data_IF_826320293681
#
_entry.id   IF_826320293681
#
_cell.length_a   1.000
_cell.length_b   1.000
_cell.length_c   1.000
_cell.angle_alpha   90.00
_cell.angle_beta   90.00
_cell.angle_gamma   90.00
#
_symmetry.space_group_name_H-M   'P 1'
#
loop_
_entity.id
_entity.type
_entity.pdbx_description
1 polymer ?
#
# COMPACT_ATOMS: atom_id res chain seq x y z
N UNK A 1 -48.78 -13.13 6.30
CA UNK A 1 -49.57 -11.61 6.68
C UNK A 1 -48.56 -11.38 7.28
N UNK A 2 -47.74 -9.90 6.67
CA UNK A 2 -46.54 -9.14 6.74
C UNK A 2 -46.56 -8.61 8.23
N UNK A 3 -46.60 -8.94 9.35
CA UNK A 3 -46.11 -8.19 10.51
C UNK A 3 -45.66 -7.06 10.48
N UNK A 4 -46.61 -6.40 10.48
CA UNK A 4 -46.25 -4.36 10.30
C UNK A 4 -45.30 -4.09 11.71
N UNK A 5 -45.85 -3.49 12.86
CA UNK A 5 -45.18 -3.78 14.26
C UNK A 5 -43.62 -3.97 13.78
N UNK A 6 -43.15 -5.55 13.83
CA UNK A 6 -41.89 -6.23 13.65
C UNK A 6 -41.07 -5.11 12.50
N UNK A 7 -41.10 -5.45 11.42
CA UNK A 7 -40.90 -4.39 10.16
C UNK A 7 -41.04 -3.14 10.83
N UNK A 8 -41.76 -2.26 11.25
CA UNK A 8 -41.32 -1.02 12.06
C UNK A 8 -39.84 -0.77 12.87
N UNK A 9 -40.11 -2.07 13.71
CA UNK A 9 -38.99 -2.03 15.02
C UNK A 9 -37.18 -2.15 14.10
N UNK A 10 -37.92 -2.96 12.98
CA UNK A 10 -36.85 -3.41 12.10
C UNK A 10 -35.90 -2.18 11.70
N UNK A 11 -37.08 -1.45 10.88
CA UNK A 11 -36.73 0.16 10.46
C UNK A 11 -36.29 0.99 10.96
N UNK A 12 -36.76 1.16 12.15
CA UNK A 12 -36.07 2.18 13.69
C UNK A 12 -34.65 1.35 13.62
N UNK A 13 -34.64 0.07 14.05
CA UNK A 13 -32.89 -0.63 14.31
C UNK A 13 -31.83 -0.03 13.08
N UNK A 14 -32.31 -0.22 11.85
CA UNK A 14 -31.39 -0.13 10.93
C UNK A 14 -31.20 1.28 10.73
N UNK A 15 -32.20 2.28 10.82
CA UNK A 15 -31.75 4.02 10.92
C UNK A 15 -30.93 4.05 11.87
N UNK A 16 -31.16 3.29 13.40
CA UNK A 16 -30.35 3.75 14.66
C UNK A 16 -29.00 3.20 14.29
N UNK A 17 -28.71 2.50 13.58
CA UNK A 17 -27.22 1.64 13.33
C UNK A 17 -27.01 3.29 11.93
N UNK A 18 -27.57 3.44 10.68
CA UNK A 18 -26.84 4.78 10.31
C UNK A 18 -26.66 5.96 10.98
N UNK A 19 -27.34 6.14 11.74
CA UNK A 19 -27.54 7.32 12.88
C UNK A 19 -26.21 7.39 13.77
N UNK A 20 -25.63 6.24 14.02
CA UNK A 20 -24.59 5.98 15.01
C UNK A 20 -23.39 6.69 14.33
N UNK A 21 -23.44 5.91 12.86
CA UNK A 21 -22.43 6.18 12.11
C UNK A 21 -22.04 7.87 11.74
N UNK A 22 -20.67 8.49 12.12
CA UNK A 22 -20.49 9.82 11.54
C UNK A 22 -20.75 9.50 9.60
N UNK A 23 -19.92 8.90 8.80
CA UNK A 23 -20.09 8.94 7.56
C UNK A 23 -21.63 9.01 6.88
N UNK A 24 -22.26 8.08 7.60
CA UNK A 24 -23.85 8.56 7.10
C UNK A 24 -24.64 9.69 7.12
N UNK A 25 -24.12 10.54 7.77
CA UNK A 25 -24.31 11.95 7.95
C UNK A 25 -24.21 12.71 7.00
N UNK A 26 -23.91 12.61 6.11
CA UNK A 26 -23.54 13.33 5.01
C UNK A 26 -23.44 12.32 3.57
N UNK A 27 -24.14 11.13 3.66
CA UNK A 27 -23.84 10.47 3.07
C UNK A 27 -25.46 10.32 1.96
N UNK A 28 -25.62 10.83 0.94
CA UNK A 28 -26.56 10.65 -0.38
C UNK A 28 -27.60 9.92 0.26
N UNK A 29 -27.30 8.43 0.71
CA UNK A 29 -28.21 7.13 0.39
C UNK A 29 -28.85 7.41 2.24
N UNK A 30 -28.35 7.86 2.49
CA UNK A 30 -29.01 8.21 4.25
C UNK A 30 -29.92 9.42 4.12
N UNK A 31 -29.79 10.78 3.63
CA UNK A 31 -30.61 11.29 3.38
C UNK A 31 -31.82 11.41 2.69
N UNK A 32 -31.18 10.81 1.95
CA UNK A 32 -31.98 10.56 0.48
C UNK A 32 -33.49 9.18 1.40
N UNK A 33 -32.94 8.56 1.76
CA UNK A 33 -34.22 7.30 2.37
C UNK A 33 -34.24 8.26 3.29
N UNK A 34 -34.10 8.89 4.95
CA UNK A 34 -34.83 9.81 5.98
C UNK A 34 -35.79 10.17 4.70
N UNK A 35 -35.65 10.83 3.69
CA UNK A 35 -36.66 12.19 3.09
C UNK A 35 -37.28 11.27 2.58
N UNK A 36 -37.30 9.86 1.60
CA UNK A 36 -38.18 9.32 1.41
C UNK A 36 -39.37 9.04 2.08
N UNK A 37 -38.73 7.59 3.68
CA UNK A 37 -39.55 7.67 4.58
C UNK A 37 -40.64 8.85 5.36
N UNK A 38 -40.19 9.70 5.26
CA UNK A 38 -40.98 11.15 5.71
C UNK A 38 -42.43 11.24 4.86
N UNK A 39 -42.27 10.95 3.98
CA UNK A 39 -43.29 11.27 2.53
C UNK A 39 -44.41 10.07 2.81
N UNK A 40 -43.94 8.66 3.25
CA UNK A 40 -45.11 7.99 3.24
C UNK A 40 -45.74 8.14 4.84
N UNK A 41 -47.15 8.37 4.70
CA UNK A 41 -48.23 8.51 5.93
C UNK A 41 -47.81 7.51 6.88
N UNK A 42 -47.72 5.84 6.12
CA UNK A 42 -47.85 4.86 6.77
C UNK A 42 -46.45 4.28 7.99
N UNK A 43 -45.47 5.15 7.69
CA UNK A 43 -43.76 4.71 8.28
C UNK A 43 -44.25 6.09 9.38
N UNK A 44 -43.75 7.51 8.43
CA UNK A 44 -43.81 8.58 9.07
C UNK A 44 -44.31 8.74 10.75
N UNK A 45 -45.52 8.30 10.84
CA UNK A 45 -46.41 8.26 12.18
C UNK A 45 -46.13 7.42 12.59
N UNK A 46 -45.86 6.38 12.27
CA UNK A 46 -44.84 5.49 13.80
C UNK A 46 -42.92 5.56 14.02
N UNK A 47 -42.51 6.32 12.70
CA UNK A 47 -41.16 6.77 13.17
C UNK A 47 -40.52 8.66 13.14
N UNK A 48 -41.88 9.35 13.48
CA UNK A 48 -41.52 10.39 13.13
C UNK A 48 -40.35 11.08 14.12
N UNK A 49 -40.30 10.69 15.52
CA UNK A 49 -39.25 11.22 16.14
C UNK A 49 -37.86 11.11 15.80
N UNK A 50 -37.51 9.65 15.48
CA UNK A 50 -36.36 9.15 14.83
C UNK A 50 -35.76 9.71 13.36
N UNK A 51 -37.20 9.99 12.62
CA UNK A 51 -36.69 11.02 11.36
C UNK A 51 -36.36 12.02 11.70
N UNK A 52 -37.36 12.85 12.17
CA UNK A 52 -36.52 13.91 12.54
C UNK A 52 -35.24 14.14 13.25
N UNK A 53 -34.77 13.21 14.56
CA UNK A 53 -33.56 13.05 15.09
C UNK A 53 -32.06 12.79 14.04
N UNK A 54 -32.94 11.88 12.96
CA UNK A 54 -32.26 11.43 11.89
C UNK A 54 -31.58 12.81 11.02
N UNK A 55 -33.07 13.83 10.82
CA UNK A 55 -32.90 14.77 9.97
C UNK A 55 -31.69 15.93 10.28
N UNK A 56 -31.85 15.92 12.21
CA UNK A 56 -30.40 16.83 12.47
C UNK A 56 -29.58 16.89 12.23
N UNK A 57 -29.24 15.21 11.63
CA UNK A 57 -27.21 15.07 11.66
C UNK A 57 -27.15 15.22 10.36
N UNK A 58 -28.20 15.97 9.63
CA UNK A 58 -27.40 15.84 8.38
C UNK A 58 -26.37 17.12 8.26
N UNK A 59 -25.44 16.95 7.35
CA UNK A 59 -23.79 17.57 7.37
C UNK A 59 -24.09 18.11 5.89
N UNK A 60 -23.58 19.32 5.80
CA UNK A 60 -23.10 20.18 4.41
C UNK A 60 -22.26 19.40 3.94
N UNK A 61 -22.31 19.42 2.49
CA UNK A 61 -20.75 18.77 1.49
C UNK A 61 -21.52 17.29 1.55
N UNK A 62 -22.57 16.97 1.06
CA UNK A 62 -23.18 15.61 0.87
C UNK A 62 -21.87 15.17 -0.46
N UNK A 63 -21.57 13.54 -0.23
CA UNK A 63 -21.53 12.89 -0.87
C UNK A 63 -22.02 11.69 -1.34
N UNK A 64 -21.98 10.98 -2.44
CA UNK A 64 -22.90 10.25 -3.08
C UNK A 64 -22.65 8.51 -2.38
N UNK A 65 -22.49 7.68 -3.13
CA UNK A 65 -22.33 6.14 -1.90
C UNK A 65 -20.72 5.72 -2.30
N UNK A 66 -20.77 5.14 -0.97
CA UNK A 66 -19.23 4.51 -0.26
C UNK A 66 -19.00 3.16 -0.56
N UNK A 67 -19.89 2.67 -1.18
CA UNK A 67 -20.36 1.29 -1.54
C UNK A 67 -19.87 0.53 -0.12
N UNK A 68 -20.34 0.77 0.80
CA UNK A 68 -20.54 0.09 2.28
C UNK A 68 -21.13 -1.42 2.07
N UNK A 69 -20.36 -2.51 2.75
CA UNK A 69 -20.79 -4.26 2.63
C UNK A 69 -22.50 -4.12 3.52
N UNK A 70 -22.54 -3.28 4.68
CA UNK A 70 -23.57 -2.93 4.84
C UNK A 70 -24.32 -1.46 4.55
N UNK A 71 -25.03 -1.17 4.27
CA UNK A 71 -25.95 -0.04 3.96
C UNK A 71 -27.13 0.11 4.47
N UNK A 72 -27.04 0.43 5.50
CA UNK A 72 -28.35 0.39 6.74
C UNK A 72 -29.38 0.95 6.07
N UNK A 73 -29.05 2.26 5.61
CA UNK A 73 -30.58 3.03 5.04
C UNK A 73 -30.55 2.37 3.67
N UNK A 74 -30.33 2.10 3.01
CA UNK A 74 -31.00 0.76 1.66
C UNK A 74 -31.61 -0.41 2.46
N UNK A 75 -30.95 -1.00 3.62
CA UNK A 75 -32.03 -1.61 4.27
C UNK A 75 -32.98 -1.54 5.11
N UNK A 76 -32.65 -0.57 5.36
CA UNK A 76 -34.29 0.08 6.13
C UNK A 76 -35.32 0.72 5.12
N UNK A 77 -35.34 1.18 3.53
CA UNK A 77 -35.22 1.56 2.46
C UNK A 77 -36.56 -0.01 2.20
N UNK A 78 -35.73 -0.83 1.81
CA UNK A 78 -36.45 -1.80 1.64
C UNK A 78 -37.17 -2.72 2.33
N UNK A 79 -36.95 -2.38 3.32
CA UNK A 79 -37.96 -3.08 4.50
C UNK A 79 -39.41 -1.65 4.48
N UNK A 80 -39.22 -0.87 4.44
CA UNK A 80 -40.12 0.09 4.04
C UNK A 80 -41.02 0.10 2.82
N UNK A 81 -40.58 -0.78 1.60
CA UNK A 81 -41.10 -0.55 0.37
C UNK A 81 -42.07 -1.77 0.55
N UNK A 82 -41.52 -2.79 1.92
CA UNK A 82 -42.94 -3.72 1.90
C UNK A 82 -44.14 -3.57 2.09
N UNK A 83 -43.79 -2.45 3.11
CA UNK A 83 -44.99 -1.84 3.93
C UNK A 83 -45.77 -0.65 3.15
N UNK A 84 -44.95 -0.24 2.55
CA UNK A 84 -45.57 0.88 1.38
C UNK A 84 -44.85 0.83 -0.05
N UNK A 85 -45.36 0.27 -0.94
CA UNK A 85 -45.01 0.37 -2.50
C UNK A 85 -44.31 1.62 -2.68
N UNK A 86 -45.04 2.67 -2.54
CA UNK A 86 -44.91 4.05 -3.43
C UNK A 86 -42.94 4.54 -2.94
N UNK A 87 -42.65 3.47 -1.98
CA UNK A 87 -41.08 4.28 -1.37
C UNK A 87 -40.44 3.47 -2.56
N UNK A 88 -41.01 2.12 -3.20
CA UNK A 88 -39.91 1.83 -4.03
C UNK A 88 -39.66 2.26 -5.18
N UNK A 89 -40.70 3.14 -5.63
CA UNK A 89 -40.33 4.04 -7.20
C UNK A 89 -39.18 5.11 -7.09
N UNK A 90 -38.83 5.52 -5.90
CA UNK A 90 -37.84 6.83 -6.13
C UNK A 90 -36.60 6.29 -6.06
N UNK A 91 -36.27 4.85 -5.12
CA UNK A 91 -35.01 4.03 -4.68
C UNK A 91 -34.40 3.28 -5.84
N UNK A 92 -33.06 4.20 -6.26
CA UNK A 92 -31.70 3.35 -6.79
C UNK A 92 -30.47 3.60 -6.08
N UNK A 93 -30.31 2.61 -4.92
CA UNK A 93 -29.19 2.32 -4.60
C UNK A 93 -28.42 1.41 -5.23
N UNK A 94 -27.72 1.87 -6.56
CA UNK A 94 -27.14 0.71 -6.99
C UNK A 94 -25.78 0.86 -6.19
N UNK A 95 -25.41 -0.11 -5.27
CA UNK A 95 -24.45 -0.91 -4.32
C UNK A 95 -23.50 -0.86 -5.54
N UNK A 96 -22.38 -0.01 -5.52
CA UNK A 96 -21.48 -0.32 -6.29
C UNK A 96 -20.13 -1.23 -5.81
N UNK A 97 -19.75 -2.58 -6.37
CA UNK A 97 -19.01 -3.02 -5.30
C UNK A 97 -17.73 -1.90 -4.97
N UNK A 98 -16.97 -2.47 -4.27
CA UNK A 98 -15.90 -1.96 -4.01
C UNK A 98 -14.76 -1.70 -4.74
N UNK A 99 -15.01 -0.35 -5.28
CA UNK A 99 -13.78 -0.67 -5.92
C UNK A 99 -12.33 -0.48 -5.95
N UNK A 100 -11.29 -1.54 -6.90
CA UNK A 100 -10.23 -1.36 -6.68
C UNK A 100 -9.98 0.21 -8.14
N UNK A 101 -9.31 0.81 -7.54
CA UNK A 101 -9.53 1.88 -8.21
C UNK A 101 -7.48 2.09 -8.84
N UNK A 102 -7.95 1.63 -10.39
CA UNK A 102 -6.71 1.66 -10.85
C UNK A 102 -5.93 3.19 -10.76
N UNK A 103 -4.51 2.53 -10.64
CA UNK A 103 -3.55 3.86 -10.54
C UNK A 103 -3.58 4.22 -8.72
N UNK A 104 -4.16 3.49 -7.76
CA UNK A 104 -3.78 4.06 -6.77
C UNK A 104 -3.10 2.95 -5.67
N UNK A 105 -2.45 2.82 -5.03
CA UNK A 105 -1.29 3.87 -4.88
C UNK A 105 -0.71 5.17 -5.90
N UNK A 106 -0.10 6.52 -6.27
CA UNK A 106 0.01 6.63 -7.27
C UNK A 106 1.88 6.21 -7.39
N UNK A 107 2.40 6.12 -6.30
CA UNK A 107 3.53 5.71 -6.20
C UNK A 107 4.50 4.77 -5.73
N UNK A 108 5.15 4.47 -5.54
CA UNK A 108 5.51 2.77 -4.84
C UNK A 108 5.92 2.82 -3.76
N UNK A 109 5.94 1.90 -3.09
CA UNK A 109 6.28 1.60 -1.78
C UNK A 109 5.71 0.28 -1.70
N UNK A 110 6.06 -0.48 -0.34
CA UNK A 110 6.05 -1.51 0.29
C UNK A 110 4.80 -1.57 1.41
N UNK A 111 3.90 -2.29 0.24
CA UNK A 111 2.38 -1.49 1.11
C UNK A 111 1.14 -3.02 0.21
N UNK A 112 0.41 -2.91 1.05
CA UNK A 112 -0.68 -4.07 0.84
C UNK A 112 -2.41 -2.86 0.73
N UNK A 113 -2.95 -3.15 -0.37
CA UNK A 113 -4.58 -1.91 -0.82
C UNK A 113 -5.28 -3.04 -0.62
N UNK A 114 -5.91 -2.78 0.40
CA UNK A 114 -7.53 -3.80 0.88
C UNK A 114 -8.59 -3.56 0.18
N UNK A 115 -8.72 -2.25 0.79
CA UNK A 115 -10.32 -1.33 0.32
C UNK A 115 -9.81 0.04 0.20
N UNK A 116 -10.04 0.50 -1.45
CA UNK A 116 -10.13 1.83 -1.74
C UNK A 116 -11.11 2.86 -0.49
N UNK A 117 -11.90 2.45 -0.57
CA UNK A 117 -13.29 3.29 -0.14
C UNK A 117 -13.14 3.55 1.83
N UNK A 118 -12.47 2.50 2.20
CA UNK A 118 -12.15 2.02 3.69
C UNK A 118 -11.70 3.49 4.29
N UNK A 119 -11.70 3.72 5.46
CA UNK A 119 -10.97 5.29 6.26
C UNK A 119 -9.50 5.05 6.86
N UNK A 120 -9.21 3.99 7.57
CA UNK A 120 -8.32 3.74 7.81
C UNK A 120 -6.84 3.27 7.24
N UNK A 121 -5.73 3.59 7.33
CA UNK A 121 -4.36 3.56 6.45
C UNK A 121 -3.47 3.12 8.08
N UNK A 122 -2.65 2.01 7.70
CA UNK A 122 -2.27 1.27 8.58
C UNK A 122 -0.68 2.03 8.30
N UNK A 123 0.85 2.15 8.98
CA UNK A 123 2.06 2.48 8.77
C UNK A 123 2.64 1.42 9.70
N UNK A 124 3.29 0.72 9.50
CA UNK A 124 4.35 -0.39 10.65
C UNK A 124 5.69 0.23 10.49
N UNK A 125 6.19 0.93 9.99
CA UNK A 125 7.34 2.03 10.65
C UNK A 125 8.25 0.89 9.80
N UNK A 126 9.15 0.34 10.62
CA UNK A 126 10.76 -0.62 10.34
C UNK A 126 10.00 -2.17 10.91
N UNK A 127 8.63 -2.18 10.69
CA UNK A 127 8.36 -3.72 10.77
C UNK A 127 7.33 -4.30 9.86
N UNK A 128 8.07 -4.52 9.09
CA UNK A 128 7.86 -4.74 7.45
C UNK A 128 6.63 -6.35 7.16
N UNK A 129 7.54 -7.32 8.34
CA UNK A 129 6.51 -8.42 8.39
C UNK A 129 4.85 -8.61 9.14
N UNK A 130 4.73 -7.16 9.55
CA UNK A 130 3.66 -6.54 9.76
C UNK A 130 2.45 -6.54 9.17
N UNK A 131 2.71 -6.51 7.70
CA UNK A 131 2.22 -5.73 6.41
C UNK A 131 1.17 -6.66 5.90
N UNK A 132 1.92 -8.61 5.75
CA UNK A 132 1.18 -9.49 5.74
C UNK A 132 0.31 -9.83 6.32
N UNK A 133 0.56 -9.76 8.10
CA UNK A 133 -0.23 -10.32 8.91
C UNK A 133 -1.35 -9.56 9.28
N UNK A 134 -1.52 -7.78 8.89
CA UNK A 134 -2.29 -6.99 8.86
C UNK A 134 -3.07 -7.33 7.53
N UNK A 135 -2.85 -7.16 6.73
CA UNK A 135 -3.24 -7.89 5.13
C UNK A 135 -4.04 -8.99 5.04
N UNK A 136 -3.54 -10.02 5.62
CA UNK A 136 -4.52 -11.02 5.38
C UNK A 136 -5.76 -11.38 6.59
N UNK A 137 -5.19 -10.36 8.04
CA UNK A 137 -6.84 -10.25 8.80
C UNK A 137 -7.76 -9.33 7.53
N UNK A 138 -8.18 -8.97 6.34
CA UNK A 138 -9.13 -8.25 6.24
C UNK A 138 -9.43 -7.94 6.66
N UNK A 139 -9.59 -6.75 8.03
CA UNK A 139 -9.97 -5.96 8.87
C UNK A 139 -10.51 -4.84 8.05
N UNK A 140 -12.51 -4.91 8.67
CA UNK A 140 -13.29 -4.30 8.33
C UNK A 140 -12.61 -2.42 8.88
N UNK A 141 -12.83 -2.06 7.51
CA UNK A 141 -12.33 -0.09 7.62
C UNK A 141 -10.62 -0.32 7.56
N UNK A 142 -10.13 -1.27 6.86
CA UNK A 142 -8.40 -1.05 6.61
C UNK A 142 -8.92 -0.74 5.06
N UNK A 143 -7.86 0.52 4.89
CA UNK A 143 -8.16 0.97 3.47
C UNK A 143 -6.13 0.06 2.77
N UNK A 144 -5.35 0.46 3.54
CA UNK A 144 -4.13 0.24 3.23
C UNK A 144 -3.39 0.04 4.28
N UNK A 145 -1.99 -1.12 4.59
CA UNK A 145 -0.88 -1.15 5.30
C UNK A 145 0.60 -1.02 4.76
N UNK A 146 1.28 -0.56 5.34
CA UNK A 146 2.38 -0.53 4.74
C UNK A 146 3.15 0.09 5.36
N UNK A 147 4.69 0.19 4.91
CA UNK A 147 5.78 0.59 5.95
C UNK A 147 6.64 2.19 5.73
N UNK A 148 7.27 2.29 6.47
CA UNK A 148 7.83 3.79 6.29
C UNK A 148 9.15 3.81 7.30
N UNK A 149 10.64 3.98 6.40
CA UNK A 149 11.79 3.45 6.65
C UNK A 149 12.13 4.66 6.96
N UNK A 150 12.16 6.23 6.38
CA UNK A 150 12.82 7.42 6.20
C UNK A 150 11.82 8.49 6.39
N UNK A 151 12.53 9.57 7.21
CA UNK A 151 11.40 10.68 7.36
C UNK A 151 11.40 12.20 6.50
N UNK A 152 12.21 11.57 4.86
CA UNK A 152 11.76 12.48 3.93
C UNK A 152 11.09 11.85 2.61
N UNK A 153 11.50 11.52 1.79
CA UNK A 153 11.25 10.60 0.73
C UNK A 153 10.44 9.75 1.22
N UNK A 154 10.35 8.91 2.18
CA UNK A 154 9.31 7.58 2.80
C UNK A 154 7.85 8.91 3.03
N UNK A 155 8.09 9.84 4.01
CA UNK A 155 7.41 10.67 4.06
C UNK A 155 6.32 12.05 3.10
N UNK A 156 7.34 11.86 2.44
CA UNK A 156 6.75 12.73 0.58
C UNK A 156 6.00 11.80 0.00
N UNK A 157 6.03 10.37 -0.20
CA UNK A 157 5.31 9.29 -0.67
C UNK A 157 4.32 8.96 -0.23
N UNK A 158 4.17 8.82 1.52
CA UNK A 158 2.93 8.54 2.18
C UNK A 158 1.72 9.46 1.99
N UNK A 159 2.02 10.84 2.04
CA UNK A 159 1.33 12.06 2.30
C UNK A 159 0.84 12.03 0.43
N UNK A 160 1.59 12.00 -0.48
CA UNK A 160 1.07 12.07 -1.97
C UNK A 160 -0.17 10.59 -2.03
N UNK A 161 0.42 9.66 -1.78
CA UNK A 161 -0.32 8.06 -1.84
C UNK A 161 -1.91 8.16 -0.80
N UNK A 162 -1.68 9.32 -0.01
CA UNK A 162 -2.76 9.49 1.14
C UNK A 162 -3.51 9.92 0.59
N UNK A 163 -3.11 11.56 -0.22
CA UNK A 163 -3.81 12.81 -0.60
C UNK A 163 -4.58 12.23 -1.98
N UNK A 164 -4.24 11.34 -2.56
CA UNK A 164 -5.09 10.37 -3.63
C UNK A 164 -6.20 9.62 -3.44
N UNK A 165 -6.24 9.37 -1.96
CA UNK A 165 -7.01 8.73 -1.67
C UNK A 165 -7.89 9.08 -0.70
N UNK A 166 -9.32 9.72 -0.86
CA UNK A 166 -10.18 10.94 -0.03
C UNK A 166 -10.47 10.41 1.33
N UNK A 167 -10.86 8.88 1.14
CA UNK A 167 -11.54 8.06 2.12
C UNK A 167 -10.76 7.82 2.92
N UNK A 168 -9.10 7.97 3.12
CA UNK A 168 -8.25 7.62 4.07
C UNK A 168 -8.94 8.83 4.95
N UNK A 169 -8.79 8.60 6.03
CA UNK A 169 -9.07 9.75 7.17
C UNK A 169 -7.97 9.44 8.41
N UNK A 170 -8.08 8.55 8.73
CA UNK A 170 -7.15 7.98 9.47
C UNK A 170 -6.11 7.43 9.51
N UNK A 171 -5.03 7.76 9.81
CA UNK A 171 -3.46 7.18 10.30
C UNK A 171 -2.89 6.14 11.27
N UNK A 172 -2.82 5.51 11.60
CA UNK A 172 -2.43 4.49 13.07
C UNK A 172 -1.02 4.37 12.01
N UNK A 173 0.01 4.55 13.34
CA UNK A 173 1.28 4.38 13.41
C UNK A 173 1.19 2.99 14.70
N UNK A 174 2.34 2.16 13.82
CA UNK A 174 2.64 0.76 14.87
C UNK A 174 3.88 0.64 14.17
N UNK A 175 3.97 -0.71 15.01
CA UNK A 175 5.67 -0.98 15.03
C UNK A 175 6.98 -0.37 15.49
N UNK A 176 8.29 -0.40 15.01
CA UNK A 176 9.15 -0.17 15.60
C UNK A 176 9.81 1.24 15.06
N UNK A 177 9.92 2.19 15.08
CA UNK A 177 10.14 3.25 14.53
C UNK A 177 12.11 3.74 14.07
N UNK A 178 12.48 2.86 14.84
CA UNK A 178 14.15 2.86 14.59
C UNK A 178 14.57 1.41 14.11
N UNK A 179 15.75 1.42 12.75
CA UNK A 179 16.64 0.21 12.86
C UNK A 179 17.69 1.06 13.42
N UNK A 180 18.08 0.18 14.55
CA UNK A 180 19.33 0.91 15.32
C UNK A 180 20.00 1.27 15.15
N UNK A 181 20.84 0.84 13.29
CA UNK A 181 21.87 1.41 13.38
C UNK A 181 22.22 2.95 12.54
N UNK A 182 20.92 3.20 11.95
CA UNK A 182 20.98 4.42 10.90
C UNK A 182 20.61 5.68 11.24
N UNK A 183 19.93 5.73 12.05
CA UNK A 183 19.45 6.66 13.25
C UNK A 183 18.15 7.81 12.64
N UNK A 184 17.38 6.95 11.75
CA UNK A 184 15.97 7.01 11.09
C UNK A 184 14.98 7.03 12.08
N UNK A 185 14.17 8.01 12.21
CA UNK A 185 12.87 8.36 13.20
C UNK A 185 11.72 8.91 12.21
N UNK A 186 10.62 7.98 11.17
CA UNK A 186 9.98 8.57 10.35
C UNK A 186 8.89 8.51 10.86
N UNK A 187 8.24 7.66 12.28
CA UNK A 187 7.65 7.77 13.21
C UNK A 187 7.04 9.14 14.04
N UNK A 188 8.40 9.24 14.82
CA UNK A 188 8.57 10.46 15.10
C UNK A 188 8.35 11.80 14.86
N UNK A 189 8.94 11.72 13.55
CA UNK A 189 9.03 13.24 12.33
C UNK A 189 7.64 13.00 11.93
N UNK A 190 7.04 11.95 11.84
CA UNK A 190 5.39 11.92 11.20
C UNK A 190 4.73 12.52 12.23
N UNK A 191 4.34 12.55 13.25
CA UNK A 191 3.97 12.72 14.94
C UNK A 191 4.19 14.44 14.67
N UNK A 192 5.43 14.65 14.88
CA UNK A 192 6.05 16.31 14.94
C UNK A 192 5.19 16.50 13.18
N UNK A 193 5.26 16.31 12.53
CA UNK A 193 5.09 16.56 11.29
C UNK A 193 3.16 16.93 11.55
N UNK A 194 2.59 16.12 11.78
CA UNK A 194 1.13 16.37 12.00
C UNK A 194 0.56 17.75 13.48
N UNK A 195 1.40 17.56 14.09
CA UNK A 195 1.47 18.60 15.38
C UNK A 195 1.91 20.28 15.32
N UNK A 196 3.44 20.22 14.44
CA UNK A 196 3.91 21.92 14.65
C UNK A 196 3.96 21.65 13.14
N UNK A 197 3.95 21.06 11.95
CA UNK A 197 4.26 21.16 10.52
C UNK A 197 5.77 21.78 10.00
N UNK A 198 6.03 22.54 9.48
CA UNK A 198 7.34 22.87 8.66
C UNK A 198 7.58 24.09 8.83
N UNK A 199 8.99 24.35 8.76
CA UNK A 199 9.51 25.58 8.78
C UNK A 199 9.83 25.98 7.37
N UNK A 200 9.96 27.42 7.24
CA UNK A 200 10.58 28.21 6.05
C UNK A 200 11.44 27.48 5.24
N UNK A 201 12.46 26.21 5.68
CA UNK A 201 13.29 25.96 4.88
C UNK A 201 12.80 23.94 4.43
N UNK A 202 11.28 24.06 4.78
CA UNK A 202 10.52 22.74 4.53
C UNK A 202 11.86 21.53 5.53
N UNK A 203 11.52 22.05 6.59
CA UNK A 203 12.26 21.11 7.60
C UNK A 203 11.10 20.86 8.58
N UNK A 204 10.55 19.56 8.71
CA UNK A 204 9.84 19.31 9.88
C UNK A 204 10.33 19.63 11.49
N UNK A 205 9.75 20.67 11.85
CA UNK A 205 9.41 21.36 13.21
C UNK A 205 9.57 19.89 14.51
N UNK A 206 10.96 20.24 15.26
CA UNK A 206 10.30 19.47 16.42
C UNK A 206 11.44 17.77 16.31
N UNK A 207 11.37 16.94 14.68
CA UNK A 207 11.46 16.17 14.16
C UNK A 207 12.80 15.96 15.06
N UNK A 208 13.37 14.70 15.29
CA UNK A 208 14.36 14.05 15.87
C UNK A 208 15.19 13.01 14.85
N UNK A 209 14.93 12.79 13.65
CA UNK A 209 15.09 11.75 12.67
C UNK A 209 16.47 12.57 12.29
N UNK A 210 17.14 11.73 11.43
CA UNK A 210 18.69 11.73 10.70
C UNK A 210 18.34 13.55 9.47
N UNK A 211 17.46 13.40 8.83
CA UNK A 211 17.03 14.17 7.77
C UNK A 211 15.73 14.75 7.27
N UNK A 212 15.14 15.18 8.40
CA UNK A 212 13.56 15.30 8.45
C UNK A 212 13.38 16.61 7.15
N UNK A 213 13.51 16.48 6.01
CA UNK A 213 13.68 17.67 5.29
C UNK A 213 12.80 17.28 4.20
N UNK A 214 11.75 17.84 3.76
CA UNK A 214 10.21 17.84 2.71
C UNK A 214 10.70 18.54 1.47
N UNK A 215 11.57 18.38 0.82
CA UNK A 215 12.00 19.19 -0.60
C UNK A 215 11.12 18.61 -1.93
N UNK A 216 10.09 17.79 -2.08
CA UNK A 216 10.05 16.76 -2.99
C UNK A 216 8.32 17.41 -2.84
N UNK A 217 7.23 17.71 -2.27
CA UNK A 217 6.62 18.28 -1.98
C UNK A 217 6.25 19.37 -1.62
N UNK A 218 5.09 19.85 -2.07
CA UNK A 218 4.99 21.65 -1.57
C UNK A 218 3.78 21.71 -0.43
N UNK A 219 3.98 22.58 0.35
CA UNK A 219 3.09 23.01 1.25
C UNK A 219 1.75 22.99 1.83
N UNK A 220 1.06 23.50 0.27
CA UNK A 220 -0.43 23.24 0.03
C UNK A 220 -0.85 21.64 0.82
N UNK A 221 0.06 20.92 -0.27
CA UNK A 221 -0.12 19.56 -0.05
C UNK A 221 0.19 18.83 1.20
N UNK A 222 1.25 19.50 2.21
CA UNK A 222 1.04 18.97 3.54
C UNK A 222 -0.02 19.50 4.39
N UNK A 223 -0.31 20.64 4.22
CA UNK A 223 -1.41 21.21 5.06
C UNK A 223 -2.36 20.72 4.35
N UNK A 224 -3.16 20.33 3.14
CA UNK A 224 -4.01 19.14 2.76
C UNK A 224 -4.24 17.92 3.81
N UNK A 225 -2.86 17.18 3.93
CA UNK A 225 -2.33 15.75 4.26
C UNK A 225 -3.00 16.40 6.06
N UNK A 226 -2.45 16.95 6.71
CA UNK A 226 -2.63 17.72 8.07
C UNK A 226 -4.49 17.88 8.25
N UNK A 227 -5.20 18.03 7.47
CA UNK A 227 -6.39 18.46 7.36
C UNK A 227 -7.29 16.99 7.00
N UNK A 228 -6.66 16.10 6.24
CA UNK A 228 -7.37 15.16 5.57
C UNK A 228 -7.24 14.04 7.02
N UNK A 229 -5.97 14.34 7.52
CA UNK A 229 -5.96 12.50 8.19
C UNK A 229 -5.90 13.10 9.55
N UNK A 230 -6.41 12.41 10.69
CA UNK A 230 -6.32 11.81 12.27
C UNK A 230 -5.14 11.55 12.59
N UNK A 231 -4.42 11.23 13.10
CA UNK A 231 -2.82 10.29 13.33
C UNK A 231 -3.03 10.08 14.58
N UNK A 232 -3.20 8.44 15.11
CA UNK A 232 -3.08 7.71 15.83
C UNK A 232 -1.87 7.17 16.22
N UNK A 233 -1.31 7.59 16.92
CA UNK A 233 0.29 6.93 16.97
C UNK A 233 -0.25 6.05 18.36
N UNK A 234 0.50 4.46 17.79
CA UNK A 234 0.87 3.26 18.85
C UNK A 234 2.50 2.68 18.66
N UNK A 235 2.84 3.56 18.01
CA UNK A 235 4.72 3.43 18.03
C UNK A 235 5.05 2.65 19.13
N UNK A 236 5.53 1.53 18.49
CA UNK A 236 6.08 0.26 19.29
C UNK A 236 5.50 -0.83 19.68
N UNK A 237 4.14 -0.68 19.18
CA UNK A 237 2.75 -1.90 19.65
C UNK A 237 2.66 -2.83 18.22
N UNK A 238 3.22 -4.39 18.38
CA UNK A 238 3.54 -5.06 17.48
C UNK A 238 2.41 -6.15 17.23
N UNK A 239 1.26 -6.31 18.10
CA UNK A 239 0.27 -6.73 18.46
C UNK A 239 -0.52 -6.65 17.70
N UNK A 240 -1.02 -7.48 16.34
CA UNK A 240 -1.94 -7.67 15.40
C UNK A 240 -3.28 -7.51 16.14
N UNK A 241 -4.00 -8.52 16.87
CA UNK A 241 -5.32 -8.85 17.07
C UNK A 241 -5.62 -7.34 18.32
N UNK A 242 -4.65 -6.29 18.92
CA UNK A 242 -4.92 -5.00 19.31
C UNK A 242 -5.09 -3.97 18.14
N UNK A 243 -4.25 -4.30 17.11
CA UNK A 243 -4.45 -3.41 16.38
C UNK A 243 -5.26 -2.94 15.29
N UNK A 244 -6.11 -4.57 15.43
CA UNK A 244 -7.60 -4.79 14.85
C UNK A 244 -8.68 -4.52 15.02
N UNK A 245 -8.95 -4.37 16.39
CA UNK A 245 -9.64 -3.84 17.07
C UNK A 245 -9.53 -2.97 17.14
N UNK A 246 -8.02 -1.81 17.07
CA UNK A 246 -8.36 -0.54 17.21
C UNK A 246 -9.14 -0.13 15.94
N UNK A 247 -8.47 -0.31 14.51
CA UNK A 247 -9.18 -0.14 13.09
C UNK A 247 -10.31 -0.43 13.15
N UNK A 248 -11.23 -1.19 13.74
CA UNK A 248 -12.76 -1.59 13.84
C UNK A 248 -13.09 -0.02 14.43
N UNK A 249 -12.53 -0.12 15.59
CA UNK A 249 -13.27 1.04 16.30
C UNK A 249 -12.70 2.31 15.54
N UNK A 250 -11.62 2.76 15.61
CA UNK A 250 -11.29 3.82 14.17
C UNK A 250 -12.25 4.02 12.96
N UNK A 251 -12.75 3.07 12.42
CA UNK A 251 -13.60 3.49 11.61
C UNK A 251 -15.24 3.65 11.55
N UNK A 252 -15.47 3.58 13.01
CA UNK A 252 -16.51 4.03 13.27
C UNK A 252 -16.66 5.69 13.12
N UNK A 253 -15.73 6.05 13.79
CA UNK A 253 -15.63 7.47 13.75
C UNK A 253 -15.63 7.75 12.11
N UNK A 254 -15.52 7.51 10.97
CA UNK A 254 -15.24 8.11 9.58
C UNK A 254 -15.91 9.00 9.10
N UNK A 255 -15.94 10.27 9.14
CA UNK A 255 -16.31 11.52 8.45
C UNK A 255 -17.30 11.81 7.76
N UNK A 256 -16.38 10.61 6.54
CA UNK A 256 -16.52 10.61 4.97
C UNK A 256 -15.58 11.39 4.46
N UNK A 257 -15.65 11.35 2.97
CA UNK A 257 -14.25 11.89 2.54
C UNK A 257 -13.83 13.17 2.48
N UNK A 258 -12.62 13.28 2.26
CA UNK A 258 -11.91 14.35 2.35
C UNK A 258 -12.50 15.49 0.94
N UNK A 259 -13.14 16.28 1.04
CA UNK A 259 -13.11 17.45 0.02
C UNK A 259 -11.79 18.28 -1.00
N UNK A 260 -11.47 18.82 -0.29
CA UNK A 260 -10.40 19.69 -0.37
C UNK A 260 -8.56 19.28 -0.89
N UNK A 261 -8.46 18.04 -1.17
CA UNK A 261 -7.67 17.91 -1.78
C UNK A 261 -7.42 18.43 -3.32
N UNK A 262 -5.74 18.71 -3.30
CA UNK A 262 -5.57 19.17 -4.14
C UNK A 262 -5.15 18.48 -5.76
N UNK A 263 -5.48 19.05 -6.76
CA UNK A 263 -4.94 18.86 -8.05
C UNK A 263 -4.42 17.87 -8.38
N UNK A 264 -3.02 18.47 -8.11
CA UNK A 264 -1.75 17.82 -9.18
C UNK A 264 -0.78 17.50 -8.15
N UNK A 265 -1.56 16.23 -7.44
CA UNK A 265 -0.48 15.43 -6.41
C UNK A 265 0.83 14.80 -6.46
N UNK A 266 0.39 14.59 -8.07
CA UNK A 266 2.01 13.96 -8.49
C UNK A 266 2.85 15.46 -9.30
N UNK A 267 4.00 16.12 -9.19
CA UNK A 267 4.69 16.95 -9.57
C UNK A 267 5.23 16.79 -11.13
N UNK A 268 5.76 15.06 -11.12
CA UNK A 268 6.43 15.12 -12.26
C UNK A 268 6.17 14.47 -12.41
N UNK A 269 5.84 14.09 -14.20
CA UNK A 269 5.46 12.65 -14.89
C UNK A 269 6.34 11.41 -14.93
N UNK A 270 5.57 10.29 -14.93
CA UNK A 270 6.26 9.08 -14.66
C UNK A 270 6.54 8.67 -16.46
N UNK A 271 7.66 8.36 -16.59
CA UNK A 271 8.25 7.77 -17.66
C UNK A 271 8.57 6.27 -17.67
N UNK A 272 8.17 5.99 -18.93
CA UNK A 272 8.31 4.71 -19.25
C UNK A 272 10.03 4.31 -19.68
N UNK A 273 11.12 3.62 -18.93
CA UNK A 273 12.27 3.31 -19.85
C UNK A 273 12.00 2.78 -20.84
N UNK A 274 13.25 3.01 -21.45
CA UNK A 274 13.37 2.36 -23.15
C UNK A 274 14.46 1.52 -22.82
N UNK A 275 14.24 -0.04 -23.51
CA UNK A 275 14.96 -0.69 -23.43
C UNK A 275 16.34 -0.40 -24.28
N UNK A 276 17.45 -1.20 -23.66
CA UNK A 276 18.69 -1.22 -23.99
C UNK A 276 18.85 -1.58 -25.42
N UNK A 277 19.48 -0.60 -26.13
CA UNK A 277 19.62 -1.00 -27.67
C UNK A 277 21.00 -2.13 -27.49
N UNK A 278 21.69 -2.15 -28.89
CA UNK A 278 22.33 -3.25 -29.35
C UNK A 278 23.85 -2.85 -28.22
N UNK A 279 24.60 -3.62 -27.77
CA UNK A 279 25.93 -3.43 -26.98
C UNK A 279 26.74 -3.17 -27.81
N UNK A 280 27.47 -2.47 -27.99
CA UNK A 280 29.20 -1.83 -28.09
C UNK A 280 29.67 -2.30 -27.71
N UNK A 281 30.83 -2.96 -27.78
CA UNK A 281 31.71 -3.52 -27.13
C UNK A 281 32.99 -2.07 -26.57
N UNK A 282 33.03 -2.64 -25.13
CA UNK A 282 33.90 -1.39 -24.38
C UNK A 282 35.45 -1.60 -25.23
N UNK A 283 35.76 -0.33 -25.65
CA UNK A 283 37.36 -0.24 -26.10
C UNK A 283 38.70 -0.61 -25.27
N UNK A 284 38.36 -0.76 -24.02
CA UNK A 284 39.23 -1.30 -23.25
C UNK A 284 39.18 -2.77 -22.86
N UNK A 285 37.95 -3.88 -23.32
CA UNK A 285 37.90 -5.25 -23.39
C UNK A 285 36.75 -5.58 -22.97
N UNK A 286 36.99 -6.78 -22.51
CA UNK A 286 35.42 -7.51 -21.74
C UNK A 286 36.07 -8.51 -20.18
N UNK A 287 34.83 -8.45 -19.58
CA UNK A 287 35.12 -9.65 -18.57
C UNK A 287 34.67 -10.81 -18.32
N UNK A 288 35.03 -11.85 -17.57
CA UNK A 288 34.64 -12.80 -17.50
C UNK A 288 34.24 -13.55 -16.03
N UNK A 289 33.39 -13.60 -15.74
CA UNK A 289 32.66 -13.90 -14.27
C UNK A 289 32.85 -15.30 -13.58
N UNK A 290 33.87 -15.44 -12.66
CA UNK A 290 33.27 -17.48 -12.07
C UNK A 290 33.78 -17.25 -10.81
N UNK A 291 32.17 -17.56 -10.28
CA UNK A 291 31.81 -18.04 -8.97
C UNK A 291 32.69 -19.26 -8.16
N UNK A 292 33.80 -18.90 -7.67
CA UNK A 292 34.57 -20.21 -7.27
C UNK A 292 34.07 -20.29 -5.96
N UNK A 293 33.06 -21.23 -5.64
CA UNK A 293 32.41 -21.92 -4.59
C UNK A 293 33.59 -22.41 -3.71
N UNK A 294 34.16 -23.56 -3.88
CA UNK A 294 35.16 -23.78 -2.55
C UNK A 294 35.80 -22.95 -2.48
N UNK A 295 36.60 -22.49 -2.55
CA UNK A 295 37.41 -20.93 -2.64
C UNK A 295 36.29 -19.30 -1.80
N UNK A 296 35.47 -19.62 -1.72
CA UNK A 296 34.66 -18.32 -1.21
C UNK A 296 34.52 -17.25 -1.97
N UNK A 297 34.84 -17.00 -3.58
CA UNK A 297 35.45 -15.81 -3.96
C UNK A 297 35.06 -16.03 -5.09
N UNK A 298 35.02 -14.56 -6.07
CA UNK A 298 34.98 -14.72 -7.33
C UNK A 298 36.07 -14.19 -8.23
N UNK A 299 36.35 -14.91 -8.78
CA UNK A 299 37.37 -14.80 -10.39
C UNK A 299 36.87 -14.09 -11.19
N UNK A 300 37.29 -12.71 -11.53
CA UNK A 300 36.76 -12.28 -12.98
C UNK A 300 38.44 -11.58 -13.50
N UNK A 301 38.19 -11.77 -14.82
CA UNK A 301 39.56 -12.11 -15.49
C UNK A 301 39.02 -11.34 -16.85
N UNK A 302 39.82 -10.26 -16.69
CA UNK A 302 39.72 -9.41 -18.04
C UNK A 302 40.53 -9.37 -18.88
N UNK A 303 40.63 -9.44 -20.32
CA UNK A 303 41.03 -9.96 -21.90
C UNK A 303 40.44 -8.42 -22.78
N UNK A 304 41.45 -8.33 -23.71
CA UNK A 304 41.39 -7.36 -24.51
C UNK A 304 40.54 -7.67 -25.46
N UNK A 305 39.91 -7.12 -26.57
CA UNK A 305 39.06 -7.09 -27.80
C UNK A 305 40.03 -8.01 -28.75
N UNK A 306 40.79 -8.30 -28.54
CA UNK A 306 41.75 -9.65 -29.29
C UNK A 306 41.51 -10.90 -28.52
N UNK A 307 40.88 -10.80 -27.88
CA UNK A 307 40.83 -12.61 -26.62
C UNK A 307 41.90 -13.12 -25.78
N UNK A 308 42.76 -11.86 -25.91
CA UNK A 308 43.98 -11.89 -24.83
C UNK A 308 43.85 -11.54 -23.83
N UNK A 309 43.96 -12.65 -22.80
CA UNK A 309 44.13 -12.55 -20.65
C UNK A 309 44.97 -11.62 -20.80
N UNK A 310 44.42 -10.39 -20.22
CA UNK A 310 45.22 -9.17 -19.48
C UNK A 310 45.98 -9.26 -17.80
N UNK A 311 44.34 -9.88 -17.21
CA UNK A 311 44.38 -10.01 -15.96
C UNK A 311 43.46 -10.72 -15.28
N UNK A 312 43.88 -11.00 -13.85
CA UNK A 312 42.69 -11.78 -13.34
C UNK A 312 43.14 -11.00 -11.71
N UNK A 313 41.28 -10.65 -11.17
CA UNK A 313 40.98 -10.67 -10.23
C UNK A 313 40.45 -11.30 -9.17
N UNK A 314 40.78 -11.51 -7.83
CA UNK A 314 40.26 -12.24 -6.69
C UNK A 314 39.41 -11.29 -5.74
N UNK A 315 38.00 -11.26 -5.62
CA UNK A 315 37.62 -11.30 -4.25
C UNK A 315 36.44 -11.93 -3.60
N UNK A 316 35.78 -11.78 -1.88
CA UNK A 316 34.87 -12.08 -1.92
C UNK A 316 33.41 -11.32 -1.71
N UNK A 317 33.71 -10.00 -2.61
CA UNK A 317 32.39 -9.51 -2.81
C UNK A 317 32.53 -8.67 -3.83
N UNK A 318 31.27 -8.32 -4.74
CA UNK A 318 31.32 -7.52 -6.07
C UNK A 318 31.55 -6.12 -5.57
N UNK A 319 32.32 -5.62 -4.68
CA UNK A 319 32.30 -4.23 -4.68
C UNK A 319 33.75 -4.54 -4.90
N UNK A 320 34.57 -5.09 -4.14
CA UNK A 320 36.15 -4.92 -4.13
C UNK A 320 36.59 -5.17 -5.79
N UNK A 321 36.34 -6.03 -6.50
CA UNK A 321 35.94 -6.17 -7.95
C UNK A 321 35.64 -5.16 -8.48
N UNK A 322 34.57 -4.62 -8.50
CA UNK A 322 34.43 -3.31 -9.47
C UNK A 322 35.47 -2.08 -9.30
N UNK A 323 35.45 -1.99 -7.90
CA UNK A 323 36.24 -0.56 -7.63
C UNK A 323 38.12 -1.08 -8.49
N UNK A 324 38.04 -2.09 -8.11
CA UNK A 324 39.20 -2.32 -8.78
C UNK A 324 39.31 -2.13 -10.47
N UNK A 325 38.87 -2.56 -10.87
CA UNK A 325 38.29 -2.61 -12.46
C UNK A 325 38.51 -0.86 -13.12
N UNK A 326 37.55 0.08 -12.23
CA UNK A 326 37.10 1.24 -12.30
C UNK A 326 38.66 1.99 -12.10
N UNK A 327 39.29 1.79 -10.33
CA UNK A 327 40.72 2.18 -10.66
C UNK A 327 41.92 2.33 -11.35
N UNK A 328 41.96 0.85 -11.80
CA UNK A 328 42.42 0.36 -13.28
C UNK A 328 42.61 1.09 -14.69
N UNK A 329 41.26 1.72 -14.54
CA UNK A 329 40.77 2.22 -15.81
C UNK A 329 40.81 1.27 -16.80
N UNK A 330 40.13 -0.01 -16.48
CA UNK A 330 40.17 -0.86 -17.24
C UNK A 330 38.62 -1.49 -17.99
N UNK A 331 37.70 -0.23 -17.42
CA UNK A 331 36.22 -0.17 -18.07
C UNK A 331 35.92 1.63 -18.71
N UNK A 332 35.39 1.83 -19.96
CA UNK A 332 35.77 2.88 -20.19
C UNK A 332 33.89 3.60 -20.36
N UNK A 333 33.01 2.49 -20.29
CA UNK A 333 32.13 2.91 -21.06
C UNK A 333 30.94 2.61 -19.44
N UNK A 334 30.08 3.26 -19.56
CA UNK A 334 28.80 3.55 -18.06
C UNK A 334 27.92 2.36 -18.48
N UNK A 335 27.32 2.33 -19.44
CA UNK A 335 26.72 0.72 -19.82
C UNK A 335 27.26 -0.95 -19.54
N UNK A 336 28.49 -1.04 -19.66
CA UNK A 336 29.49 -2.01 -19.54
C UNK A 336 29.63 -2.04 -17.71
N UNK A 337 29.78 -0.58 -17.20
CA UNK A 337 30.31 -0.70 -15.94
C UNK A 337 28.69 -1.11 -15.37
N UNK A 338 27.52 -0.71 -15.50
CA UNK A 338 26.46 -1.06 -15.17
C UNK A 338 26.29 -2.61 -15.56
N UNK A 339 26.41 -3.23 -16.19
CA UNK A 339 26.34 -4.70 -16.89
C UNK A 339 27.24 -5.55 -15.65
N UNK A 340 28.48 -5.12 -15.68
CA UNK A 340 29.70 -5.84 -15.42
C UNK A 340 28.62 -6.14 -13.57
N UNK A 341 28.67 -4.56 -12.82
CA UNK A 341 28.57 -4.56 -11.39
C UNK A 341 27.06 -5.47 -11.30
N UNK A 342 25.81 -5.37 -12.23
CA UNK A 342 24.75 -6.36 -12.44
C UNK A 342 25.46 -8.10 -12.12
N UNK A 343 26.34 -8.03 -13.00
CA UNK A 343 27.04 -9.85 -13.30
C UNK A 343 27.99 -10.43 -11.63
N UNK A 344 28.39 -8.84 -11.51
CA UNK A 344 29.01 -9.30 -10.07
C UNK A 344 28.01 -9.53 -8.94
N UNK A 345 27.01 -8.86 -8.95
CA UNK A 345 26.61 -9.21 -7.69
C UNK A 345 25.77 -10.47 -7.85
N UNK A 346 25.04 -10.66 -9.18
CA UNK A 346 24.78 -12.18 -9.64
C UNK A 346 25.87 -13.47 -9.20
N UNK A 347 27.06 -13.34 -8.95
CA UNK A 347 28.33 -13.98 -8.77
C UNK A 347 28.18 -13.88 -7.41
N UNK A 348 28.42 -12.90 -6.60
CA UNK A 348 28.35 -13.38 -5.13
C UNK A 348 27.24 -13.77 -4.67
N UNK A 349 25.74 -13.53 -5.16
CA UNK A 349 24.58 -13.95 -4.65
C UNK A 349 24.82 -16.05 -4.70
N UNK A 350 25.46 -16.19 -5.68
CA UNK A 350 25.56 -17.24 -6.13
C UNK A 350 26.40 -18.15 -5.22
N UNK A 351 27.51 -17.16 -4.44
CA UNK A 351 28.53 -17.86 -3.38
C UNK A 351 28.32 -18.49 -2.84
N UNK A 352 26.66 -17.72 -1.87
CA UNK A 352 25.84 -17.95 -0.41
C UNK A 352 24.80 -18.51 -0.71
N UNK A 353 24.24 -18.66 -2.09
CA UNK A 353 23.21 -19.54 -2.75
C UNK A 353 23.44 -20.72 -3.19
N UNK A 354 22.10 -21.72 -3.44
CA UNK A 354 22.52 -22.90 -4.28
C UNK A 354 22.10 -22.84 -5.60
N UNK A 355 21.78 -21.30 -6.14
CA UNK A 355 21.67 -21.14 -7.22
C UNK A 355 22.80 -21.17 -8.00
N UNK A 356 22.42 -21.61 -9.17
CA UNK A 356 23.77 -22.17 -10.78
C UNK A 356 23.84 -20.10 -10.86
N UNK A 357 25.14 -19.54 -11.29
CA UNK A 357 25.70 -18.81 -11.83
C UNK A 357 26.02 -18.74 -13.52
N UNK A 358 25.22 -17.72 -14.49
CA UNK A 358 25.62 -18.24 -15.28
C UNK A 358 25.97 -16.52 -15.85
N UNK A 359 26.75 -16.58 -16.58
CA UNK A 359 26.65 -15.15 -17.50
C UNK A 359 25.98 -14.53 -18.39
N UNK A 360 25.53 -13.43 -18.59
CA UNK A 360 24.59 -12.80 -19.63
C UNK A 360 23.07 -13.86 -19.45
N UNK A 361 23.01 -14.80 -18.43
CA UNK A 361 21.70 -14.99 -18.17
C UNK A 361 20.69 -13.79 -18.39
N UNK A 362 19.42 -13.63 -18.76
CA UNK A 362 18.37 -13.21 -18.53
C UNK A 362 17.54 -13.31 -17.02
N UNK A 363 16.96 -12.30 -16.51
CA UNK A 363 16.37 -12.34 -15.50
C UNK A 363 15.20 -13.06 -15.90
N UNK A 364 14.88 -14.64 -14.93
CA UNK A 364 13.47 -15.54 -15.57
C UNK A 364 13.66 -16.28 -16.65
N UNK A 365 15.20 -16.91 -16.86
CA UNK A 365 15.42 -17.77 -18.01
C UNK A 365 15.66 -18.63 -17.07
N UNK A 366 14.20 -19.62 -16.79
CA UNK A 366 14.38 -21.26 -16.37
C UNK A 366 15.00 -21.93 -17.37
N UNK A 367 15.97 -22.67 -17.27
CA UNK A 367 16.25 -23.74 -18.18
C UNK A 367 15.33 -24.83 -18.32
N UNK A 368 15.01 -25.26 -18.99
CA UNK A 368 13.57 -26.32 -19.58
C UNK A 368 14.65 -27.66 -18.59
N UNK A 369 15.87 -27.81 -18.39
CA UNK A 369 16.35 -28.57 -17.56
C UNK A 369 15.78 -29.07 -16.34
N UNK A 370 15.60 -27.97 -15.51
CA UNK A 370 15.43 -27.51 -14.08
C UNK A 370 13.49 -27.90 -14.37
N UNK A 371 13.06 -27.96 -15.42
CA UNK A 371 11.18 -27.97 -15.51
C UNK A 371 11.29 -29.95 -15.28
N UNK A 372 12.44 -30.67 -16.08
CA UNK A 372 12.39 -32.27 -16.06
C UNK A 372 12.75 -32.41 -14.83
N UNK A 373 13.87 -32.14 -14.04
CA UNK A 373 13.80 -32.56 -12.32
C UNK A 373 12.67 -32.36 -11.54
N UNK A 374 11.93 -31.60 -11.76
CA UNK A 374 10.65 -31.44 -11.16
C UNK A 374 9.34 -32.39 -11.30
N UNK A 375 9.53 -33.12 -12.51
CA UNK A 375 8.99 -33.54 -13.18
C UNK A 375 8.67 -35.36 -13.24
N UNK A 376 9.75 -35.59 -12.68
CA UNK A 376 10.52 -36.95 -12.54
C UNK A 376 10.23 -37.34 -10.87
N UNK A 377 10.53 -36.32 -10.11
CA UNK A 377 10.39 -36.72 -8.61
C UNK A 377 9.01 -37.04 -8.30
N UNK A 378 7.85 -37.02 -9.28
CA UNK A 378 6.49 -36.60 -8.67
C UNK A 378 6.31 -38.53 -9.28
N UNK A 379 7.14 -39.55 -9.74
CA UNK A 379 6.85 -40.60 -10.75
C UNK A 379 7.15 -41.88 -9.68
N UNK A 380 8.36 -41.46 -8.99
CA UNK A 380 8.30 -43.03 -7.80
C UNK A 380 7.45 -43.46 -6.54
N UNK A 381 6.25 -42.39 -5.93
CA UNK A 381 5.67 -43.35 -5.05
C UNK A 381 4.03 -44.02 -5.44
N UNK A 382 4.05 -44.54 -6.58
CA UNK A 382 3.06 -45.23 -5.87
C UNK A 382 3.51 -46.81 -7.35
N UNK A 383 4.28 -47.88 -6.59
CA UNK A 383 4.14 -49.19 -6.71
C UNK A 383 4.49 -50.06 -5.63
N UNK A 384 3.91 -50.49 -4.95
CA UNK A 384 4.00 -51.47 -4.78
C UNK A 384 2.34 -51.97 -3.94
N UNK A 385 1.49 -52.66 -3.94
CA UNK A 385 0.47 -53.61 -3.32
C UNK A 385 -0.57 -53.81 -3.94
N UNK A 386 -0.26 -55.06 -4.66
CA UNK A 386 -1.46 -56.55 -4.86
C UNK A 386 -0.95 -57.36 -5.58
N UNK A 387 -0.20 -58.07 -5.13
CA UNK A 387 -0.13 -59.63 -4.87
C UNK A 387 0.06 -60.42 -3.68
N UNK A 388 -1.48 -61.23 -3.24
CA UNK A 388 -1.48 -62.00 -2.96
C UNK A 388 -2.88 -62.31 -2.60
#
# INVERSE_FOLDING_TARGET
MINKPEQIANIEHELSQAMAMKKCWRCGCFQDTVNTLKKSDAIHSNLRSLLEEASSLYEMKRYECLGCEVCWPAVAQNLAAEIDPVIAEGSHCATKEPEQREGWPPLPGDYQVIRFQAPVAVCTLNSDHMIKELSDSMTEGLSIVGSLHTENLGIEHLIRNTLANPHIRFLILCGEDTQKTIGHLPGQSLEALIEFGIDEKMRIINAKGKRPLLKNIRLEHIEAFRKQVQLISHIGNTDVASLNDLIVATAIENPGPFSDAPEDIIPVPIETAKEPGKLVLDPKGYFVVYPARSQQQILLEHYSNKGVLDRIFTASSAAALYKSVIDEGLISRLDHAAYLGRELAHAENALHSKENYVQDRAPGELKQEDLKASSDSECQSDKCESCN
#
